data_IF_182918010913
#
_entry.id   IF_182918010913
#
_cell.length_a   1.000
_cell.length_b   1.000
_cell.length_c   1.000
_cell.angle_alpha   90.00
_cell.angle_beta   90.00
_cell.angle_gamma   90.00
#
_symmetry.space_group_name_H-M   'P 1'
#
loop_
_entity.id
_entity.type
_entity.pdbx_description
1 polymer ?
#
# COMPACT_ATOMS: atom_id res chain seq x y z
N UNK A 1 -7.34 2.55 44.17
CA UNK A 1 -7.29 3.33 42.34
C UNK A 1 -5.93 3.46 41.71
N UNK A 2 -6.48 2.95 40.67
CA UNK A 2 -4.77 2.68 39.76
C UNK A 2 -4.75 4.43 39.16
N UNK A 3 -3.61 4.77 39.90
CA UNK A 3 -3.62 6.04 38.85
C UNK A 3 -3.71 6.43 37.51
N UNK A 4 -3.68 7.47 37.30
CA UNK A 4 -3.71 7.74 35.16
C UNK A 4 -2.15 7.29 34.76
N UNK A 5 -1.68 6.58 34.26
CA UNK A 5 -0.29 6.84 33.80
C UNK A 5 0.42 7.38 33.04
N UNK A 6 1.87 7.95 33.88
CA UNK A 6 2.03 8.76 32.39
C UNK A 6 2.56 8.32 31.29
N UNK A 7 2.74 8.96 30.31
CA UNK A 7 3.07 8.38 29.13
C UNK A 7 4.93 8.09 28.93
N UNK A 8 5.29 9.63 29.40
CA UNK A 8 6.76 9.69 29.59
C UNK A 8 7.62 8.58 30.38
N UNK A 9 6.53 8.37 31.59
CA UNK A 9 7.37 7.64 33.08
C UNK A 9 6.90 5.76 32.57
N UNK A 10 5.62 5.36 32.05
CA UNK A 10 5.23 4.28 32.12
C UNK A 10 4.70 3.95 30.78
N UNK A 11 5.57 3.71 29.57
CA UNK A 11 4.52 3.74 28.32
C UNK A 11 4.09 2.40 27.85
N UNK A 12 4.57 1.36 28.43
CA UNK A 12 4.06 0.12 28.37
C UNK A 12 2.43 -0.03 28.90
N UNK A 13 2.62 0.36 30.21
CA UNK A 13 1.67 0.86 31.10
C UNK A 13 0.49 1.29 30.26
N UNK A 14 0.96 2.50 29.79
CA UNK A 14 0.27 3.64 29.27
C UNK A 14 -0.71 2.81 28.36
N UNK A 15 0.04 2.33 26.93
CA UNK A 15 -0.60 1.65 26.51
C UNK A 15 -1.79 0.56 26.58
N UNK A 16 -1.34 -0.19 27.54
CA UNK A 16 -2.31 -1.38 28.49
C UNK A 16 -3.13 -0.46 29.07
N UNK A 17 -3.00 0.34 29.25
CA UNK A 17 -4.66 1.16 30.25
C UNK A 17 -4.95 1.95 28.93
N UNK A 18 -5.10 2.54 28.03
CA UNK A 18 -5.76 2.63 26.70
C UNK A 18 -6.62 1.68 26.06
N UNK A 19 -6.06 0.56 25.68
CA UNK A 19 -6.13 -0.93 25.42
C UNK A 19 -7.35 -0.74 25.90
N UNK A 20 -7.31 -1.29 27.26
CA UNK A 20 -9.08 -1.35 28.23
C UNK A 20 -9.68 -0.52 28.66
N UNK A 21 -9.32 0.73 28.69
CA UNK A 21 -10.17 1.81 29.32
C UNK A 21 -11.01 2.35 28.07
N UNK A 22 -9.97 2.88 27.15
CA UNK A 22 -10.95 3.54 26.29
C UNK A 22 -10.26 2.71 24.71
N UNK A 23 -10.60 1.70 24.08
CA UNK A 23 -10.29 0.74 23.32
C UNK A 23 -10.39 1.17 21.78
N UNK A 24 -11.87 2.48 21.99
CA UNK A 24 -11.74 3.14 20.80
C UNK A 24 -10.88 3.90 19.66
N UNK A 25 -9.82 4.65 20.83
CA UNK A 25 -8.92 5.47 20.33
C UNK A 25 -7.87 4.55 20.37
N UNK A 26 -7.75 3.54 21.12
CA UNK A 26 -6.32 2.71 20.81
C UNK A 26 -5.92 2.22 19.70
N UNK A 27 -7.37 1.41 19.32
CA UNK A 27 -7.07 0.11 18.57
C UNK A 27 -7.67 1.08 17.14
N UNK A 28 -8.30 2.16 17.02
CA UNK A 28 -8.59 3.23 15.94
C UNK A 28 -7.15 3.86 15.26
N UNK A 29 -6.27 4.30 16.38
CA UNK A 29 -5.10 4.34 16.02
C UNK A 29 -3.87 3.80 15.58
N UNK A 30 -4.48 2.91 16.38
CA UNK A 30 -3.45 1.66 16.24
C UNK A 30 -3.39 1.11 14.76
N UNK A 31 -4.55 0.92 14.85
CA UNK A 31 -5.12 0.41 12.91
C UNK A 31 -4.59 1.17 12.25
N UNK A 32 -4.65 2.57 11.99
CA UNK A 32 -4.77 3.46 11.39
C UNK A 32 -2.85 4.02 10.72
N UNK A 33 -2.35 3.91 12.07
CA UNK A 33 -0.71 3.46 12.03
C UNK A 33 -0.48 2.39 11.26
N UNK A 34 -1.05 1.15 11.78
CA UNK A 34 -0.37 0.22 11.25
C UNK A 34 -0.27 0.04 9.56
N UNK A 35 -1.47 0.48 8.96
CA UNK A 35 -1.33 1.29 7.47
C UNK A 35 -0.20 1.57 6.98
N UNK A 36 0.01 2.71 7.05
CA UNK A 36 1.43 3.13 6.74
C UNK A 36 2.49 2.36 7.01
N UNK A 37 2.43 1.35 7.79
CA UNK A 37 3.55 0.97 8.47
C UNK A 37 4.00 -0.91 7.52
N UNK A 38 2.65 -1.49 7.50
CA UNK A 38 2.67 -2.28 5.71
C UNK A 38 2.82 -1.90 5.00
N UNK A 39 2.86 -0.86 3.87
CA UNK A 39 2.58 -0.31 2.94
C UNK A 39 4.23 0.18 3.25
N UNK A 40 5.16 0.04 3.74
CA UNK A 40 6.28 0.60 4.05
C UNK A 40 7.08 -0.69 4.16
N UNK A 41 6.60 -1.80 4.75
CA UNK A 41 7.54 -2.90 4.73
C UNK A 41 7.32 -3.96 3.98
N UNK A 42 5.73 -4.30 4.05
CA UNK A 42 5.40 -5.53 3.39
C UNK A 42 5.32 -5.46 1.73
N UNK A 43 5.24 -4.04 1.14
CA UNK A 43 5.00 -4.16 -0.38
C UNK A 43 6.38 -4.31 -0.72
N UNK A 44 7.27 -3.55 -0.41
CA UNK A 44 8.64 -4.52 -1.04
C UNK A 44 9.27 -5.77 -0.30
N UNK A 45 8.62 -6.11 0.95
CA UNK A 45 9.00 -7.51 1.15
C UNK A 45 7.73 -8.48 -0.13
N UNK A 46 6.96 -7.70 -0.49
CA UNK A 46 6.20 -8.59 -1.03
C UNK A 46 6.54 -9.00 -2.61
N UNK A 47 7.08 -7.65 -3.22
CA UNK A 47 8.07 -7.59 -4.79
C UNK A 47 9.15 -8.48 -4.65
N UNK A 48 9.79 -8.81 -3.65
CA UNK A 48 10.89 -9.46 -3.43
C UNK A 48 11.22 -10.34 -3.54
N UNK A 49 10.38 -11.27 -2.61
CA UNK A 49 9.72 -12.75 -2.65
C UNK A 49 8.25 -13.29 -3.08
N UNK A 50 7.23 -12.60 -3.19
CA UNK A 50 6.10 -13.70 -4.03
C UNK A 50 6.14 -12.82 -4.87
N UNK A 51 5.46 -11.53 -5.58
CA UNK A 51 5.49 -11.15 -6.80
C UNK A 51 5.50 -9.68 -7.06
N UNK A 52 5.57 -10.01 -8.48
CA UNK A 52 6.02 -8.16 -9.24
C UNK A 52 4.34 -7.75 -8.59
N UNK A 53 4.90 -6.23 -9.00
CA UNK A 53 2.99 -5.50 -9.54
C UNK A 53 2.62 -6.10 -10.98
N UNK A 54 1.97 -5.12 -10.95
CA UNK A 54 1.14 -5.56 -12.49
C UNK A 54 1.54 -4.05 -13.33
N UNK A 55 1.58 -4.95 -14.65
CA UNK A 55 1.79 -3.87 -15.84
C UNK A 55 1.05 -3.02 -16.28
N UNK A 56 1.44 -1.89 -16.10
CA UNK A 56 0.11 -0.49 -16.48
C UNK A 56 -0.91 -0.83 -17.28
N UNK A 57 -2.01 -0.97 -17.24
CA UNK A 57 -2.64 -0.63 -18.32
C UNK A 57 -2.63 0.81 -19.54
N UNK A 58 -2.74 -0.04 -21.04
CA UNK A 58 -2.92 1.27 -22.20
C UNK A 58 -3.84 2.09 -21.57
N UNK A 59 -3.61 3.25 -21.36
CA UNK A 59 -4.78 4.39 -20.68
C UNK A 59 -4.81 4.59 -21.95
N UNK A 60 -4.15 5.23 -22.94
CA UNK A 60 -3.86 6.06 -24.16
C UNK A 60 -4.67 5.36 -25.33
N UNK A 61 -5.83 4.15 -25.31
CA UNK A 61 -6.31 3.69 -26.08
C UNK A 61 -5.48 2.43 -26.96
N UNK A 62 -5.76 2.52 -28.25
CA UNK A 62 -4.89 1.56 -29.16
C UNK A 62 -3.63 2.02 -29.32
N UNK A 63 -2.34 0.35 -29.01
CA UNK A 63 -1.40 1.05 -29.11
C UNK A 63 -0.40 0.98 -30.32
N UNK A 64 -0.57 2.47 -30.39
CA UNK A 64 0.40 2.82 -31.85
C UNK A 64 1.78 2.42 -31.33
N UNK A 65 2.10 2.10 -32.63
CA UNK A 65 3.23 1.74 -32.53
C UNK A 65 4.35 2.97 -32.91
N UNK A 66 5.60 3.19 -32.46
CA UNK A 66 5.98 3.91 -32.53
C UNK A 66 7.36 3.71 -34.13
N UNK A 67 6.79 4.51 -34.54
CA UNK A 67 8.19 4.32 -36.00
C UNK A 67 7.64 5.30 -37.32
N UNK A 68 8.15 4.82 -38.39
CA UNK A 68 7.74 5.15 -39.84
C UNK A 68 7.06 4.07 -40.19
N UNK A 69 5.82 4.52 -40.92
CA UNK A 69 4.98 3.09 -41.71
C UNK A 69 6.00 2.21 -42.38
N UNK A 70 5.63 1.11 -42.35
CA UNK A 70 6.12 0.32 -43.45
C UNK A 70 5.43 -0.33 -44.44
N UNK A 71 5.91 -0.01 -45.89
CA UNK A 71 5.24 -0.63 -47.09
C UNK A 71 5.33 -2.00 -46.75
N UNK A 72 3.63 -2.14 -47.10
CA UNK A 72 3.21 -3.75 -46.84
C UNK A 72 2.76 -4.18 -48.65
N UNK A 73 2.32 -5.24 -48.97
CA UNK A 73 2.09 -5.92 -50.23
C UNK A 73 0.57 -7.20 -49.98
N UNK A 74 -0.05 -7.36 -50.56
CA UNK A 74 -1.22 -8.43 -50.39
C UNK A 74 -2.13 -8.44 -50.40
N UNK A 75 -2.85 -7.16 -50.23
CA UNK A 75 -4.39 -7.18 -50.29
C UNK A 75 -4.61 -5.81 -51.36
N UNK A 76 -3.77 -5.77 -52.65
CA UNK A 76 -3.92 -4.59 -53.35
C UNK A 76 -4.94 -4.82 -53.98
N UNK A 77 -6.34 -4.13 -54.79
CA UNK A 77 -7.11 -4.05 -55.45
C UNK A 77 -6.49 -4.27 -56.68
N UNK A 78 -7.41 -5.20 -57.71
CA UNK A 78 -6.65 -5.50 -58.90
C UNK A 78 -7.04 -4.13 -60.31
#
# INVERSE_FOLDING_TARGET
MSSYPIYFKEPVRWLRYHAHNRPHLFYSGFIAFMGPVFIVFVTPLRRQFLYEDAKPLPLDGYPIPKGKRKEIKGFDDE
#
